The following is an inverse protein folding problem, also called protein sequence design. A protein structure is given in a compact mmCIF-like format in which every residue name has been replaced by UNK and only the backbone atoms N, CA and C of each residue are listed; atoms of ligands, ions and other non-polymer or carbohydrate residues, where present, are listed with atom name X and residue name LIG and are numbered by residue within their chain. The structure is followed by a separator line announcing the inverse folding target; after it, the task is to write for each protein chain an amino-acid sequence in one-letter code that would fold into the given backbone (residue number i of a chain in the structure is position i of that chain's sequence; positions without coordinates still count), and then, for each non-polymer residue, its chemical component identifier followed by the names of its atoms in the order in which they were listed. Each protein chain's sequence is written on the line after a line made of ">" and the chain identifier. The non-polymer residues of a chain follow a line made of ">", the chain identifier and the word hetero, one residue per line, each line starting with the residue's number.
data_IF_097090188518
#
_entry.id   IF_097090188518
#
_cell.length_a   1.000
_cell.length_b   1.000
_cell.length_c   1.000
_cell.angle_alpha   90.00
_cell.angle_beta   90.00
_cell.angle_gamma   90.00
#
_symmetry.space_group_name_H-M   'P 1'
#
loop_
_entity.id
_entity.type
_entity.pdbx_description
1 polymer ?
#
# COMPACT_ATOMS: atom_id res chain seq x y z
N UNK A 1 -20.95 -6.95 17.95
CA UNK A 1 -19.47 -7.04 19.03
C UNK A 1 -18.99 -5.50 19.10
N UNK A 2 -18.45 -5.41 20.20
CA UNK A 2 -17.95 -3.95 20.12
C UNK A 2 -16.20 -4.13 20.23
N UNK A 3 -15.70 -3.77 19.09
CA UNK A 3 -14.22 -4.18 18.35
C UNK A 3 -13.46 -3.52 18.82
N UNK A 4 -13.36 -2.01 19.74
CA UNK A 4 -12.98 -1.33 19.97
C UNK A 4 -12.62 -1.18 21.49
N UNK A 5 -13.72 -1.88 22.23
CA UNK A 5 -13.88 -2.21 23.75
C UNK A 5 -12.75 -3.87 23.85
N UNK A 6 -13.30 -4.40 22.96
CA UNK A 6 -12.27 -6.27 22.76
C UNK A 6 -11.32 -6.12 22.24
N UNK A 7 -10.37 -5.24 21.47
CA UNK A 7 -9.45 -4.87 20.93
C UNK A 7 -8.54 -4.27 22.56
N UNK A 8 -9.17 -3.12 22.92
CA UNK A 8 -8.22 -2.92 24.09
C UNK A 8 -7.88 -4.30 24.86
N UNK A 9 -9.23 -4.82 25.23
CA UNK A 9 -9.17 -6.16 26.25
C UNK A 9 -7.92 -6.90 26.15
N UNK A 10 -8.27 -7.55 24.46
CA UNK A 10 -7.11 -8.44 23.84
C UNK A 10 -5.60 -7.88 23.61
N UNK A 11 -5.48 -6.43 23.41
CA UNK A 11 -4.12 -5.83 23.50
C UNK A 11 -3.36 -6.17 25.37
N UNK A 12 -4.48 -5.90 26.03
CA UNK A 12 -4.02 -6.02 27.29
C UNK A 12 -3.62 -7.19 27.98
N UNK A 13 -4.09 -7.92 27.30
CA UNK A 13 -3.96 -9.83 27.59
C UNK A 13 -2.78 -10.09 26.62
N UNK A 14 -2.39 -9.86 25.82
CA UNK A 14 -1.40 -10.28 24.37
C UNK A 14 -0.17 -9.81 24.57
N UNK A 15 -0.19 -8.27 25.55
CA UNK A 15 1.29 -8.11 25.74
C UNK A 15 2.29 -7.57 24.93
N UNK A 16 1.39 -7.36 23.32
CA UNK A 16 2.61 -7.29 22.01
C UNK A 16 1.77 -8.27 21.31
N UNK A 17 1.53 -7.94 19.92
CA UNK A 17 0.97 -9.21 18.96
C UNK A 17 2.54 -9.85 18.64
N UNK A 18 3.53 -9.74 18.41
CA UNK A 18 4.92 -10.44 17.84
C UNK A 18 5.92 -10.88 18.88
N UNK A 19 6.41 -11.85 18.64
CA UNK A 19 7.55 -12.27 19.51
C UNK A 19 9.07 -12.33 18.67
N UNK A 20 9.93 -12.80 19.46
CA UNK A 20 11.47 -12.87 19.15
C UNK A 20 11.89 -14.28 19.17
N UNK A 21 11.71 -15.24 18.53
CA UNK A 21 12.17 -16.13 18.55
C UNK A 21 13.35 -17.19 18.27
N UNK A 22 13.85 -17.51 18.91
CA UNK A 22 15.04 -18.86 18.41
C UNK A 22 14.67 -20.03 17.39
N UNK A 23 15.10 -19.93 16.36
CA UNK A 23 15.18 -20.94 15.16
C UNK A 23 15.83 -21.67 15.17
N UNK A 24 17.28 -21.96 16.25
CA UNK A 24 18.37 -22.70 16.54
C UNK A 24 18.24 -23.70 18.13
N UNK A 25 19.08 -24.67 18.26
CA UNK A 25 18.67 -24.94 19.73
C UNK A 25 19.68 -24.79 20.26
N UNK A 26 19.58 -24.91 21.91
CA UNK A 26 20.99 -24.31 22.53
C UNK A 26 20.59 -25.07 23.88
N UNK A 27 20.76 -26.09 23.88
CA UNK A 27 20.65 -27.48 24.79
C UNK A 27 21.60 -27.61 25.28
N UNK A 28 22.86 -28.03 24.44
CA UNK A 28 24.49 -28.39 24.46
C UNK A 28 25.36 -27.54 24.55
N UNK A 29 26.40 -28.15 24.72
CA UNK A 29 27.82 -27.29 24.66
C UNK A 29 27.87 -27.73 23.37
N UNK A 30 27.80 -28.22 22.32
CA UNK A 30 28.19 -28.11 21.07
C UNK A 30 26.84 -27.03 20.44
N UNK A 31 25.68 -27.26 20.81
CA UNK A 31 24.98 -26.03 20.28
C UNK A 31 25.50 -24.39 20.65
N UNK A 32 25.79 -24.60 21.60
CA UNK A 32 26.22 -23.44 22.21
C UNK A 32 27.49 -22.86 21.16
N UNK A 33 28.48 -23.73 20.63
CA UNK A 33 29.58 -23.36 20.43
C UNK A 33 29.35 -23.15 18.81
N UNK A 34 28.44 -24.17 18.27
CA UNK A 34 28.13 -23.67 17.29
C UNK A 34 27.62 -22.54 16.91
N UNK A 35 26.03 -21.91 17.60
CA UNK A 35 25.71 -20.76 17.40
C UNK A 35 26.02 -19.67 17.78
N UNK A 36 27.45 -19.52 18.84
CA UNK A 36 27.96 -18.50 19.00
C UNK A 36 29.40 -18.82 19.05
N UNK A 37 29.94 -18.35 20.50
CA UNK A 37 31.28 -18.70 20.21
C UNK A 37 32.16 -20.53 20.96
N UNK A 38 32.93 -20.39 19.82
CA UNK A 38 33.43 -19.67 18.65
C UNK A 38 33.49 -19.74 17.22
N UNK A 39 32.18 -20.37 16.92
CA UNK A 39 32.16 -20.86 15.18
C UNK A 39 31.55 -20.02 14.94
N UNK A 40 30.69 -18.91 15.74
CA UNK A 40 30.40 -17.52 14.62
C UNK A 40 31.02 -16.83 14.31
N UNK A 41 32.47 -17.43 14.26
CA UNK A 41 33.58 -16.05 13.89
C UNK A 41 33.60 -16.59 11.95
N UNK A 42 33.12 -17.92 11.77
CA UNK A 42 33.48 -17.83 10.32
C UNK A 42 32.33 -17.86 9.51
N UNK A 43 31.00 -17.71 10.00
CA UNK A 43 30.34 -16.66 8.78
C UNK A 43 30.15 -15.28 9.23
N UNK A 44 30.67 -14.80 10.14
CA UNK A 44 31.27 -13.38 10.33
C UNK A 44 32.62 -12.75 9.14
N UNK A 45 33.74 -13.67 8.98
CA UNK A 45 34.93 -14.07 7.90
C UNK A 45 34.07 -14.17 6.74
N UNK A 46 32.99 -14.94 6.82
CA UNK A 46 32.71 -15.04 4.89
C UNK A 46 31.89 -13.63 4.53
N UNK A 47 31.37 -13.46 5.92
CA UNK A 47 30.40 -11.65 5.30
C UNK A 47 31.59 -10.93 4.69
N UNK A 48 32.44 -10.49 5.84
CA UNK A 48 33.15 -9.90 5.64
C UNK A 48 33.65 -9.72 4.32
N UNK A 49 34.07 -11.02 3.64
CA UNK A 49 34.75 -11.29 2.27
C UNK A 49 33.82 -10.66 1.45
N UNK A 50 32.17 -10.84 1.49
CA UNK A 50 31.03 -11.06 0.95
C UNK A 50 29.85 -10.10 1.52
N UNK A 51 29.86 -8.92 1.29
CA UNK A 51 28.50 -8.72 2.08
C UNK A 51 27.29 -9.40 1.46
N UNK A 52 27.30 -10.15 0.60
CA UNK A 52 26.18 -10.58 -0.38
C UNK A 52 25.83 -12.00 0.63
N UNK A 53 26.42 -11.86 1.39
CA UNK A 53 26.68 -13.32 2.15
C UNK A 53 25.56 -13.66 3.20
N UNK A 54 25.39 -12.25 3.82
CA UNK A 54 24.96 -11.30 4.92
C UNK A 54 23.18 -12.00 4.85
N UNK A 55 22.89 -12.32 3.17
CA UNK A 55 21.41 -12.53 2.91
C UNK A 55 21.40 -14.60 2.76
N UNK A 56 22.49 -15.08 3.24
CA UNK A 56 22.30 -16.56 3.23
C UNK A 56 22.54 -17.55 4.68
N UNK A 57 23.56 -16.52 5.79
CA UNK A 57 24.22 -16.69 6.48
C UNK A 57 23.24 -15.78 7.70
N UNK A 58 22.50 -14.72 7.58
CA UNK A 58 21.68 -14.17 8.87
C UNK A 58 20.15 -14.34 8.07
N UNK A 59 18.96 -14.29 9.27
CA UNK A 59 17.90 -13.64 8.49
C UNK A 59 17.23 -12.64 7.71
N UNK A 60 18.47 -12.01 7.48
CA UNK A 60 18.46 -10.68 6.95
C UNK A 60 17.27 -10.69 5.32
N UNK A 61 17.89 -11.81 4.82
CA UNK A 61 17.54 -12.16 3.52
C UNK A 61 15.42 -11.82 3.86
N UNK A 62 14.68 -12.40 4.52
CA UNK A 62 13.35 -12.31 5.26
C UNK A 62 13.48 -11.63 6.32
N UNK A 63 13.87 -10.41 6.46
CA UNK A 63 13.30 -9.44 7.71
C UNK A 63 12.89 -8.27 6.77
N UNK A 64 11.90 -7.45 7.20
CA UNK A 64 11.32 -6.80 6.78
C UNK A 64 11.14 -5.36 8.02
N UNK A 65 11.74 -4.42 7.65
CA UNK A 65 11.60 -2.79 8.97
C UNK A 65 10.03 -2.43 8.27
N UNK A 66 9.42 -2.36 9.44
CA UNK A 66 7.97 -1.43 9.53
C UNK A 66 8.36 -0.48 10.29
N UNK A 67 8.19 0.61 9.45
CA UNK A 67 8.94 2.02 9.90
C UNK A 67 8.27 3.35 9.71
N UNK A 68 7.48 3.98 11.00
CA UNK A 68 6.57 4.79 11.41
C UNK A 68 7.21 5.83 11.70
N UNK A 69 6.74 7.09 11.98
CA UNK A 69 6.86 8.48 12.69
C UNK A 69 5.55 9.02 13.48
N UNK A 70 4.76 7.64 12.94
CA UNK A 70 3.34 7.99 13.87
C UNK A 70 2.25 9.27 13.62
N UNK A 71 2.74 9.95 12.48
CA UNK A 71 2.35 11.19 12.05
C UNK A 71 1.17 11.22 10.87
N UNK A 72 0.89 9.99 10.57
CA UNK A 72 -0.78 9.61 9.89
C UNK A 72 -1.14 8.45 10.17
N UNK A 73 -1.40 8.10 11.57
CA UNK A 73 -1.83 6.77 12.19
C UNK A 73 -3.38 6.85 11.65
N UNK A 74 -3.67 5.54 10.86
CA UNK A 74 -5.14 5.71 10.47
C UNK A 74 -6.31 7.12 10.50
N UNK A 75 -7.42 7.14 10.70
CA UNK A 75 -8.21 8.25 10.99
C UNK A 75 -7.80 8.92 12.06
N UNK A 76 -6.46 8.68 13.05
CA UNK A 76 -6.54 9.23 14.15
C UNK A 76 -5.22 10.66 13.98
N UNK A 77 -5.26 10.33 12.90
CA UNK A 77 -3.60 11.47 12.34
C UNK A 77 -2.51 11.21 13.36
N UNK A 78 -1.84 12.68 13.60
CA UNK A 78 -0.70 12.89 14.42
C UNK A 78 -0.82 12.21 16.08
N UNK A 79 -0.37 10.98 15.88
CA UNK A 79 -0.44 10.66 17.69
C UNK A 79 0.53 10.22 18.20
N UNK A 80 1.84 10.39 16.98
CA UNK A 80 3.37 10.13 17.29
C UNK A 80 3.65 8.89 17.42
N UNK A 81 4.59 8.61 17.21
CA UNK A 81 5.43 7.14 17.02
C UNK A 81 5.25 5.89 18.01
N UNK A 82 5.19 6.60 19.35
CA UNK A 82 4.75 5.29 20.48
C UNK A 82 3.63 4.88 20.51
N UNK A 83 2.30 6.05 20.22
CA UNK A 83 1.33 5.47 19.96
C UNK A 83 0.39 4.92 18.57
N UNK A 84 1.74 4.64 17.75
CA UNK A 84 1.42 4.33 16.21
C UNK A 84 1.58 2.63 16.57
N UNK A 85 3.08 2.39 17.78
CA UNK A 85 3.32 0.49 17.86
C UNK A 85 2.50 -0.34 17.71
N UNK A 86 1.22 -0.15 18.57
CA UNK A 86 0.04 -1.44 18.13
C UNK A 86 -0.65 -1.57 16.44
N UNK A 87 -0.45 -0.53 15.89
CA UNK A 87 -0.44 -0.80 14.18
C UNK A 87 0.40 -1.19 13.45
N UNK A 88 2.30 -1.06 13.71
CA UNK A 88 2.85 -1.62 13.60
C UNK A 88 3.02 -2.98 13.83
N UNK A 89 2.74 -3.50 14.94
CA UNK A 89 2.68 -5.19 15.57
C UNK A 89 1.59 -5.85 14.05
N UNK A 90 0.69 -4.84 14.40
CA UNK A 90 -0.58 -5.34 13.49
C UNK A 90 0.07 -5.65 11.79
N UNK A 91 1.12 -4.66 11.18
CA UNK A 91 0.97 -4.70 10.05
C UNK A 91 2.06 -6.01 9.78
N UNK A 92 2.90 -5.82 10.90
CA UNK A 92 3.64 -7.35 11.09
C UNK A 92 3.04 -8.49 11.06
N UNK A 93 2.21 -8.77 12.21
CA UNK A 93 1.61 -10.11 11.72
C UNK A 93 0.83 -10.51 10.76
N UNK A 94 0.58 -9.41 10.18
CA UNK A 94 0.04 -9.48 8.38
C UNK A 94 0.96 -9.96 7.22
N UNK A 95 2.53 -8.92 7.66
CA UNK A 95 3.58 -9.71 6.86
C UNK A 95 4.07 -11.20 6.60
N UNK A 96 3.56 -11.88 7.94
CA UNK A 96 3.83 -13.03 8.64
C UNK A 96 2.83 -13.82 7.67
N UNK A 97 1.32 -13.59 8.12
CA UNK A 97 0.31 -14.49 8.17
C UNK A 97 0.43 -14.67 6.91
N UNK A 98 0.54 -13.27 5.99
CA UNK A 98 0.01 -13.81 4.32
C UNK A 98 1.41 -13.78 3.19
N UNK A 99 2.19 -13.35 3.79
CA UNK A 99 3.77 -13.35 3.23
C UNK A 99 4.44 -14.40 3.42
N UNK A 100 4.46 -15.16 4.68
CA UNK A 100 5.69 -16.22 4.91
C UNK A 100 6.94 -14.81 5.75
N UNK A 101 7.03 -13.25 5.44
CA UNK A 101 7.83 -12.05 5.64
C UNK A 101 8.14 -12.10 7.31
N UNK A 102 9.21 -12.58 7.70
CA UNK A 102 9.67 -11.52 9.31
C UNK A 102 9.53 -10.27 8.90
N UNK A 103 8.62 -9.53 9.74
CA UNK A 103 8.88 -8.18 9.92
C UNK A 103 9.07 -7.83 11.31
N UNK A 104 9.85 -6.28 11.61
CA UNK A 104 10.12 -6.00 12.90
C UNK A 104 9.34 -4.32 13.12
N UNK A 105 8.93 -4.08 14.13
CA UNK A 105 8.32 -2.47 13.85
C UNK A 105 9.24 -1.57 14.65
N UNK A 106 9.84 -0.39 13.86
CA UNK A 106 10.12 0.97 14.36
C UNK A 106 9.60 2.10 14.13
N UNK A 107 9.61 2.28 15.32
CA UNK A 107 9.00 3.86 15.58
C UNK A 107 9.96 4.75 15.88
N UNK A 108 10.32 5.79 15.18
CA UNK A 108 10.96 6.93 15.33
C UNK A 108 10.83 8.00 15.94
N UNK A 109 11.21 8.39 16.71
CA UNK A 109 10.79 9.54 17.23
C UNK A 109 11.18 11.15 16.86
N UNK A 110 10.56 11.21 15.56
CA UNK A 110 11.84 12.55 14.23
C UNK A 110 10.34 12.88 13.26
N UNK A 111 10.59 13.76 13.28
CA UNK A 111 9.60 14.60 11.76
C UNK A 111 10.74 15.12 10.96
N UNK A 112 11.54 15.02 11.06
CA UNK A 112 12.77 15.81 10.26
C UNK A 112 12.92 14.84 9.26
N UNK A 113 13.37 15.17 7.54
CA UNK A 113 13.40 14.09 7.01
C UNK A 113 14.42 13.68 6.95
N UNK A 114 16.05 14.29 7.11
CA UNK A 114 17.00 14.05 6.76
C UNK A 114 17.31 13.12 8.13
N UNK A 115 16.91 13.57 9.26
CA UNK A 115 16.96 12.23 10.49
C UNK A 115 16.32 11.30 10.64
N UNK A 116 15.28 11.57 10.16
CA UNK A 116 14.79 10.10 9.57
C UNK A 116 15.19 9.04 8.64
N UNK A 117 15.46 9.84 7.34
CA UNK A 117 16.13 9.15 6.41
C UNK A 117 17.74 8.62 6.98
N UNK A 118 18.53 9.35 7.63
CA UNK A 118 19.79 9.24 8.06
C UNK A 118 19.27 7.62 9.04
N UNK A 119 18.76 8.13 9.91
CA UNK A 119 18.11 7.04 10.89
C UNK A 119 18.00 5.39 10.08
N UNK A 120 17.12 5.81 9.45
CA UNK A 120 16.55 4.04 8.25
C UNK A 120 17.60 3.86 7.61
N UNK A 121 18.48 4.93 6.73
CA UNK A 121 19.63 4.41 6.43
C UNK A 121 20.72 3.56 7.34
N UNK A 122 21.10 4.28 8.29
CA UNK A 122 22.14 3.59 9.19
C UNK A 122 21.53 1.92 9.32
N UNK A 123 20.92 1.76 9.86
CA UNK A 123 19.80 0.37 10.15
C UNK A 123 19.78 -0.97 9.23
N UNK A 124 19.70 0.18 7.83
CA UNK A 124 18.80 -0.71 6.76
C UNK A 124 19.71 -2.53 6.44
N UNK A 125 21.04 -2.25 6.93
CA UNK A 125 21.85 -3.46 6.83
C UNK A 125 21.28 -4.96 7.37
N UNK A 126 20.46 -4.88 8.52
CA UNK A 126 19.90 -5.62 9.17
C UNK A 126 18.54 -6.11 8.86
N UNK A 127 18.21 -5.78 7.04
CA UNK A 127 16.77 -6.04 6.90
C UNK A 127 17.04 -6.00 5.49
N UNK A 128 16.13 -6.94 4.74
CA UNK A 128 16.02 -7.27 3.52
C UNK A 128 15.06 -6.34 2.61
N UNK A 129 14.56 -5.28 3.40
CA UNK A 129 13.50 -4.55 2.89
C UNK A 129 12.94 -3.80 3.68
N UNK A 130 12.33 -2.72 3.54
CA UNK A 130 12.08 -1.58 4.44
C UNK A 130 10.51 -1.14 3.97
N UNK A 131 9.29 -1.25 4.95
CA UNK A 131 7.90 -0.77 4.71
C UNK A 131 7.88 0.23 5.92
N UNK A 132 7.66 1.68 4.57
CA UNK A 132 7.21 2.73 5.60
C UNK A 132 5.41 3.03 5.92
N UNK A 133 5.31 2.98 6.86
CA UNK A 133 3.39 3.29 7.11
C UNK A 133 3.57 4.36 8.02
N UNK A 134 2.12 4.80 7.84
CA UNK A 134 1.70 5.86 8.63
C UNK A 134 2.79 7.41 8.83
N UNK A 135 2.78 7.60 7.74
CA UNK A 135 3.95 9.09 7.61
C UNK A 135 2.91 9.53 6.26
N UNK A 136 2.94 11.16 7.27
CA UNK A 136 2.30 12.14 6.66
C UNK A 136 2.63 12.80 5.23
N UNK A 137 1.90 13.00 4.28
CA UNK A 137 2.48 13.82 3.38
C UNK A 137 2.06 15.33 3.76
N UNK A 138 3.32 15.96 3.37
CA UNK A 138 4.42 15.93 2.14
C UNK A 138 5.58 15.22 1.71
N UNK A 139 5.73 15.00 3.42
CA UNK A 139 7.35 14.59 3.71
C UNK A 139 7.75 12.89 2.94
N UNK A 140 6.58 12.13 3.26
CA UNK A 140 6.52 10.51 3.00
C UNK A 140 6.91 10.36 1.45
N UNK A 141 6.88 11.37 0.73
CA UNK A 141 7.28 11.42 -0.13
C UNK A 141 9.15 11.07 -0.56
N UNK A 142 8.95 12.53 0.41
CA UNK A 142 10.35 12.75 0.17
C UNK A 142 11.90 11.75 0.90
N UNK A 143 10.50 11.24 2.21
CA UNK A 143 11.19 10.21 2.64
C UNK A 143 11.53 9.13 1.77
N UNK A 144 11.28 8.53 1.30
CA UNK A 144 10.61 7.39 0.32
C UNK A 144 11.56 7.61 -0.71
N UNK A 145 11.90 8.84 -1.52
CA UNK A 145 12.55 9.11 -2.72
C UNK A 145 13.86 9.09 -2.08
N UNK A 146 14.14 9.54 -0.84
CA UNK A 146 15.72 9.90 -0.30
C UNK A 146 15.89 8.23 -0.01
N UNK A 147 15.00 7.48 0.67
CA UNK A 147 15.52 6.06 1.09
C UNK A 147 15.87 4.89 -0.14
N UNK A 148 15.06 5.31 -1.15
CA UNK A 148 15.58 4.64 -2.26
C UNK A 148 17.14 5.11 -3.12
N UNK A 149 17.11 5.84 -3.11
CA UNK A 149 18.37 7.00 -3.24
C UNK A 149 19.59 6.32 -2.85
N UNK A 150 19.21 5.75 -1.17
CA UNK A 150 20.66 5.65 -0.40
C UNK A 150 21.07 3.98 0.06
N UNK A 151 19.69 3.28 -0.45
CA UNK A 151 19.64 2.34 0.18
C UNK A 151 19.32 1.36 -0.87
N UNK A 152 19.91 0.18 -0.74
CA UNK A 152 20.27 -1.18 -2.13
C UNK A 152 19.38 -2.10 -1.54
N UNK A 153 18.39 -1.81 -0.86
CA UNK A 153 17.32 -3.08 -0.07
C UNK A 153 15.98 -2.41 -0.73
N UNK A 154 15.27 -2.55 -1.30
CA UNK A 154 13.83 -1.81 -1.33
C UNK A 154 13.02 -1.22 -0.05
N UNK A 155 12.85 -0.14 -1.09
CA UNK A 155 12.11 0.62 -0.12
C UNK A 155 10.23 0.44 -0.64
N UNK A 156 8.91 0.90 0.16
CA UNK A 156 8.10 0.75 -0.17
C UNK A 156 6.89 1.29 0.98
N UNK A 157 6.35 2.56 0.44
CA UNK A 157 5.36 3.40 1.26
C UNK A 157 4.11 2.81 1.22
N UNK A 158 3.46 1.53 2.09
CA UNK A 158 2.39 0.59 1.73
C UNK A 158 1.23 1.62 1.89
N UNK A 159 0.59 2.92 2.62
CA UNK A 159 -0.34 3.47 1.89
C UNK A 159 -0.58 4.35 0.97
N UNK A 160 0.59 4.28 0.43
CA UNK A 160 1.07 4.93 -1.08
C UNK A 160 0.49 4.00 -1.96
N UNK A 161 1.33 3.19 -2.07
CA UNK A 161 1.44 1.79 -3.20
C UNK A 161 0.63 0.85 -3.29
N UNK A 162 0.19 -0.03 -1.87
CA UNK A 162 -0.35 -0.78 -1.31
C UNK A 162 -1.75 -0.41 -1.58
N UNK A 163 -2.26 0.88 -1.39
CA UNK A 163 -3.14 1.39 -1.97
C UNK A 163 -3.95 1.49 -3.38
N UNK A 164 -2.53 2.11 -3.80
CA UNK A 164 -2.87 2.12 -5.47
C UNK A 164 -2.86 1.40 -6.33
N UNK A 165 -1.71 -0.39 -5.65
CA UNK A 165 -2.47 -1.24 -6.61
C UNK A 165 -3.27 -2.12 -6.46
N UNK A 166 -4.04 -2.29 -5.23
CA UNK A 166 -5.22 -2.57 -5.39
C UNK A 166 -6.61 -2.12 -5.61
N UNK A 167 -6.59 -0.67 -5.89
CA UNK A 167 -7.46 0.19 -6.44
C UNK A 167 -7.06 -0.20 -7.69
N UNK A 168 -6.12 -0.24 -8.17
CA UNK A 168 -5.92 -0.58 -9.86
C UNK A 168 -6.50 -2.12 -10.24
N UNK A 169 -5.96 -3.07 -9.27
CA UNK A 169 -6.67 -4.63 -9.44
C UNK A 169 -8.31 -4.21 -9.16
N UNK A 170 -8.53 -3.72 -8.51
CA UNK A 170 -10.29 -3.57 -8.74
C UNK A 170 -11.14 -2.84 -9.74
N UNK A 171 -10.37 -1.74 -10.27
CA UNK A 171 -10.70 -0.67 -10.97
C UNK A 171 -10.95 -1.67 -12.47
N UNK A 172 -9.40 -2.36 -12.72
CA UNK A 172 -9.63 -3.43 -13.97
C UNK A 172 -10.75 -4.32 -14.04
N UNK A 173 -11.30 -5.02 -13.04
CA UNK A 173 -12.25 -5.75 -13.13
C UNK A 173 -13.73 -5.15 -12.91
N UNK A 174 -13.65 -3.96 -12.19
CA UNK A 174 -14.86 -2.74 -12.09
C UNK A 174 -15.00 -2.58 -14.13
N UNK A 175 -13.73 -2.61 -14.80
CA UNK A 175 -14.21 -2.02 -16.00
C UNK A 175 -14.64 -3.31 -16.86
N UNK A 176 -14.53 -4.01 -16.84
CA UNK A 176 -14.87 -5.52 -17.27
C UNK A 176 -16.20 -5.48 -17.09
N UNK A 177 -16.83 -5.80 -15.39
CA UNK A 177 -18.30 -5.43 -15.32
C UNK A 177 -19.00 -4.59 -15.99
N UNK A 178 -18.81 -3.46 -16.09
CA UNK A 178 -19.53 -2.70 -16.76
C UNK A 178 -19.42 -1.99 -18.25
N UNK A 179 -18.35 -2.82 -18.76
CA UNK A 179 -18.34 -2.83 -20.57
C UNK A 179 -17.22 -1.35 -20.63
N UNK A 180 -16.80 -1.42 -19.89
CA UNK A 180 -15.86 0.54 -19.80
C UNK A 180 -14.26 -0.01 -20.60
N UNK A 181 -13.86 1.07 -21.15
CA UNK A 181 -12.57 1.17 -21.60
C UNK A 181 -11.65 1.87 -20.85
N UNK A 182 -10.58 1.83 -20.62
CA UNK A 182 -9.37 2.53 -19.32
C UNK A 182 -9.17 3.86 -20.17
N UNK A 183 -9.27 3.57 -21.54
CA UNK A 183 -8.28 4.55 -21.97
C UNK A 183 -9.30 5.92 -22.65
N UNK A 184 -11.06 5.48 -22.11
CA UNK A 184 -11.91 6.53 -22.40
C UNK A 184 -12.31 6.57 -21.25
N UNK A 185 -12.60 6.22 -20.19
CA UNK A 185 -13.41 6.35 -19.10
C UNK A 185 -12.83 7.58 -18.07
N UNK A 186 -13.66 7.92 -17.71
CA UNK A 186 -13.14 9.68 -16.92
C UNK A 186 -13.43 9.26 -15.59
N UNK A 187 -12.41 9.50 -15.16
CA UNK A 187 -12.01 9.24 -13.46
C UNK A 187 -11.72 10.73 -12.38
N UNK A 188 -12.68 10.65 -11.42
CA UNK A 188 -12.07 11.31 -10.74
C UNK A 188 -11.92 11.16 -9.11
N UNK A 189 -10.71 12.03 -8.86
CA UNK A 189 -10.60 11.72 -7.24
C UNK A 189 -10.93 12.65 -6.49
N UNK A 190 -11.74 12.27 -5.29
CA UNK A 190 -11.38 12.76 -4.24
C UNK A 190 -10.15 12.86 -2.90
N UNK A 191 -9.17 13.29 -3.01
CA UNK A 191 -7.18 13.99 -2.03
C UNK A 191 -7.13 14.08 -2.90
N UNK A 192 -5.87 14.52 -2.17
CA UNK A 192 -4.74 15.37 -2.75
C UNK A 192 -3.16 14.91 -2.09
N UNK A 193 -3.69 13.68 -1.26
CA UNK A 193 -2.89 13.50 0.15
C UNK A 193 -1.85 12.64 -0.66
N UNK A 194 -1.29 11.13 -0.17
CA UNK A 194 -0.50 10.07 -0.39
C UNK A 194 -0.86 9.04 -1.19
N UNK A 195 -1.72 8.92 -0.93
CA UNK A 195 -2.72 7.15 -1.38
C UNK A 195 -3.29 7.79 -2.84
N UNK A 196 -3.89 9.12 -2.72
CA UNK A 196 -4.38 9.44 -3.85
C UNK A 196 -3.40 9.92 -4.84
N UNK A 197 -2.37 10.51 -4.73
CA UNK A 197 -1.31 10.69 -5.83
C UNK A 197 -0.48 9.48 -6.49
N UNK A 198 -0.49 8.22 -5.52
CA UNK A 198 -0.21 7.09 -5.64
C UNK A 198 -1.20 6.45 -6.70
N UNK A 199 -2.53 6.53 -6.41
CA UNK A 199 -3.08 5.72 -7.53
C UNK A 199 -3.23 6.61 -8.77
N UNK A 200 -3.26 7.92 -8.57
CA UNK A 200 -3.24 8.67 -10.05
C UNK A 200 -2.09 7.90 -10.99
N UNK A 201 -0.96 8.11 -10.08
CA UNK A 201 0.27 7.89 -10.88
C UNK A 201 0.43 6.65 -11.41
N UNK A 202 0.11 5.54 -10.72
CA UNK A 202 -0.13 4.24 -11.21
C UNK A 202 -1.44 4.26 -12.27
N UNK A 203 -2.66 4.68 -12.04
CA UNK A 203 -3.16 4.73 -13.05
C UNK A 203 -2.80 5.34 -14.46
N UNK A 204 -2.18 6.52 -14.49
CA UNK A 204 -1.63 7.04 -15.64
C UNK A 204 -0.62 5.72 -16.10
N UNK A 205 0.44 5.60 -15.51
CA UNK A 205 0.97 4.56 -16.13
C UNK A 205 0.67 2.98 -16.57
N UNK A 206 -0.70 3.05 -16.05
CA UNK A 206 -1.78 1.86 -16.45
C UNK A 206 -2.55 2.23 -18.10
N UNK A 207 -2.07 3.47 -18.27
CA UNK A 207 -2.91 3.60 -19.60
C UNK A 207 -4.21 4.61 -19.45
N UNK A 208 -4.56 4.90 -18.22
CA UNK A 208 -5.81 5.71 -18.00
C UNK A 208 -5.54 7.21 -18.50
N UNK A 209 -6.27 7.94 -19.17
CA UNK A 209 -6.01 9.06 -19.48
C UNK A 209 -6.78 10.80 -18.86
N UNK A 210 -8.09 9.92 -18.56
CA UNK A 210 -9.07 11.65 -18.31
C UNK A 210 -9.33 11.27 -16.89
N UNK A 211 -8.10 11.76 -15.81
CA UNK A 211 -8.40 11.36 -14.54
C UNK A 211 -8.17 13.25 -14.19
N UNK A 212 -9.47 13.54 -13.40
CA UNK A 212 -9.10 14.60 -12.65
C UNK A 212 -9.06 14.77 -11.27
N UNK A 213 -8.10 14.87 -10.92
CA UNK A 213 -8.37 15.38 -9.05
C UNK A 213 -8.89 16.48 -8.28
N UNK A 214 -9.54 15.75 -7.38
CA UNK A 214 -9.89 17.16 -6.65
C UNK A 214 -9.38 17.05 -5.08
N UNK A 215 -9.13 18.76 -4.59
CA UNK A 215 -8.74 18.84 -3.58
C UNK A 215 -9.98 19.46 -2.57
N UNK A 216 -9.70 20.11 -1.07
CA UNK A 216 -10.97 20.52 -0.84
C UNK A 216 -11.43 21.44 -1.71
N UNK A 217 -10.68 22.57 -2.08
CA UNK A 217 -11.13 23.61 -3.36
C UNK A 217 -11.60 23.09 -4.31
N UNK A 218 -12.04 21.67 -4.99
CA UNK A 218 -12.21 21.30 -5.79
C UNK A 218 -11.37 20.98 -7.01
N UNK A 219 -11.50 21.04 -8.12
CA UNK A 219 -10.60 20.25 -9.07
C UNK A 219 -9.09 21.24 -9.13
N UNK A 220 -8.24 20.13 -9.58
CA UNK A 220 -6.63 20.38 -9.99
C UNK A 220 -6.78 20.67 -11.11
N UNK A 221 -6.52 21.80 -11.63
CA UNK A 221 -6.01 21.68 -12.93
C UNK A 221 -4.15 22.75 -12.95
N UNK A 222 -3.85 22.81 -14.33
CA UNK A 222 -2.77 23.89 -14.70
C UNK A 222 -3.21 24.75 -14.69
N UNK A 223 -2.21 25.57 -13.69
CA UNK A 223 -2.36 27.02 -13.81
C UNK A 223 -3.30 27.51 -12.62
N UNK A 224 -4.13 26.50 -11.53
CA UNK A 224 -5.10 26.72 -10.52
C UNK A 224 -3.66 27.58 -9.40
N UNK A 225 -4.16 28.65 -9.03
CA UNK A 225 -3.83 28.95 -7.69
C UNK A 225 -3.88 28.67 -6.42
N UNK A 226 -2.67 28.44 -5.48
CA UNK A 226 -2.28 28.08 -4.22
C UNK A 226 -2.18 27.00 -4.22
N UNK A 227 -1.77 25.78 -5.09
CA UNK A 227 -1.57 24.55 -5.20
C UNK A 227 0.01 24.56 -4.54
N UNK A 228 0.24 23.32 -3.79
CA UNK A 228 1.87 22.88 -3.43
C UNK A 228 2.53 22.19 -4.36
N UNK A 229 3.51 22.01 -3.89
CA UNK A 229 4.37 21.47 -5.27
C UNK A 229 4.08 20.31 -5.63
N UNK A 230 3.36 19.34 -5.31
CA UNK A 230 2.83 17.64 -5.58
C UNK A 230 1.68 17.65 -6.29
N UNK A 231 0.98 18.75 -6.00
CA UNK A 231 0.01 19.04 -6.47
C UNK A 231 -0.23 19.81 -7.93
N UNK A 232 0.75 20.65 -8.33
CA UNK A 232 1.20 21.27 -9.64
C UNK A 232 2.26 19.98 -10.27
N UNK A 233 2.72 19.24 -9.82
CA UNK A 233 2.87 18.35 -10.56
C UNK A 233 2.09 17.82 -11.23
N UNK A 234 1.15 17.19 -9.75
CA UNK A 234 0.09 16.35 -10.64
C UNK A 234 -0.74 17.16 -11.79
N UNK A 235 -1.38 18.77 -11.77
CA UNK A 235 -1.94 19.12 -12.61
C UNK A 235 -1.51 19.69 -13.81
N UNK A 236 0.43 18.74 -14.32
CA UNK A 236 0.82 18.94 -15.07
C UNK A 236 0.28 17.64 -15.95
N UNK A 237 0.21 16.37 -15.44
CA UNK A 237 -0.29 15.46 -15.72
C UNK A 237 -1.54 14.12 -16.05
N UNK A 238 -2.57 15.57 -14.95
CA UNK A 238 -3.99 15.40 -14.79
C UNK A 238 -4.79 16.65 -15.45
N UNK A 239 -5.86 15.94 -15.89
CA UNK A 239 -7.01 17.16 -16.18
C UNK A 239 -6.81 17.99 -17.06
N UNK A 240 -6.59 17.50 -18.49
CA UNK A 240 -6.03 17.63 -19.72
C UNK A 240 -6.80 18.91 -20.33
N UNK A 241 -8.14 18.65 -19.80
CA UNK A 241 -9.30 19.37 -20.02
C UNK A 241 -9.57 21.10 -19.18
N UNK A 242 -8.71 21.17 -18.35
CA UNK A 242 -8.59 21.91 -17.04
C UNK A 242 -9.94 22.20 -16.77
N UNK A 243 -10.39 21.38 -16.54
CA UNK A 243 -12.00 21.53 -16.19
C UNK A 243 -12.26 21.83 -14.58
N UNK A 244 -12.69 23.17 -14.36
CA UNK A 244 -12.79 23.70 -13.21
C UNK A 244 -13.91 23.45 -12.27
N UNK A 245 -14.15 23.48 -11.16
CA UNK A 245 -15.64 23.19 -10.34
C UNK A 245 -15.13 22.57 -8.89
N UNK A 246 -15.90 22.93 -8.13
CA UNK A 246 -16.44 21.75 -7.07
C UNK A 246 -16.56 19.76 -7.46
N UNK A 247 -16.11 19.35 -6.36
CA UNK A 247 -16.10 17.67 -6.81
C UNK A 247 -17.49 17.40 -7.48
N UNK A 248 -18.58 17.86 -6.83
CA UNK A 248 -20.15 17.84 -7.42
C UNK A 248 -19.88 18.03 -9.55
N UNK A 249 -19.50 18.95 -9.15
CA UNK A 249 -19.40 19.58 -10.68
C UNK A 249 -18.73 18.62 -11.53
N UNK A 250 -17.37 18.09 -10.70
CA UNK A 250 -16.40 17.04 -11.45
C UNK A 250 -17.39 15.82 -12.04
N UNK A 251 -18.32 15.08 -11.24
CA UNK A 251 -18.84 13.85 -10.78
C UNK A 251 -19.82 13.89 -11.67
N UNK A 252 -20.20 14.96 -12.52
CA UNK A 252 -21.26 15.04 -14.11
C UNK A 252 -21.06 14.60 -15.17
N UNK A 253 -21.47 13.45 -15.31
CA UNK A 253 -21.35 12.39 -16.63
C UNK A 253 -19.56 11.97 -16.49
N UNK A 254 -19.34 11.82 -15.37
CA UNK A 254 -17.88 10.83 -15.16
C UNK A 254 -18.07 9.42 -14.71
N UNK A 255 -17.42 8.60 -14.96
CA UNK A 255 -17.56 7.24 -15.05
C UNK A 255 -17.25 6.15 -13.69
N UNK A 256 -16.19 7.15 -12.81
CA UNK A 256 -15.66 6.55 -11.99
C UNK A 256 -15.43 7.40 -10.89
N UNK A 257 -15.69 6.98 -9.41
CA UNK A 257 -15.20 8.15 -8.51
C UNK A 257 -13.67 7.21 -7.99
N UNK A 258 -13.16 7.88 -6.98
CA UNK A 258 -12.16 7.29 -6.20
C UNK A 258 -11.82 8.04 -4.92
N UNK A 259 -12.75 8.04 -3.59
CA UNK A 259 -12.18 8.75 -2.67
C UNK A 259 -11.33 7.80 -2.05
N UNK A 260 -10.05 9.14 -1.24
CA UNK A 260 -9.51 9.03 -0.15
C UNK A 260 -9.26 9.81 0.33
N UNK A 261 -10.19 10.46 0.82
CA UNK A 261 -10.43 11.90 1.16
C UNK A 261 -10.97 11.55 2.91
N UNK A 262 -12.30 11.93 2.90
CA UNK A 262 -12.81 12.85 4.22
C UNK A 262 -14.09 11.88 4.29
N UNK A 263 -14.90 11.40 4.91
CA UNK A 263 -16.19 11.40 5.24
C UNK A 263 -17.16 11.53 4.85
N UNK A 264 -18.43 11.55 3.78
CA UNK A 264 -19.20 12.21 3.97
C UNK A 264 -19.20 13.31 2.89
N UNK A 265 -18.37 13.05 2.01
CA UNK A 265 -17.90 13.67 0.67
C UNK A 265 -18.90 13.80 -0.52
N UNK A 266 -19.16 12.96 -0.44
CA UNK A 266 -20.43 12.54 -1.97
C UNK A 266 -21.77 11.97 -1.68
N UNK A 267 -22.90 12.31 -1.88
CA UNK A 267 -24.26 12.48 -1.39
C UNK A 267 -24.84 11.44 -2.97
N UNK A 268 -25.95 10.76 -2.08
CA UNK A 268 -26.80 10.11 -3.86
C UNK A 268 -26.56 10.81 -4.81
N UNK A 269 -27.41 12.11 -4.13
CA UNK A 269 -27.84 13.24 -5.67
C UNK A 269 -26.45 13.51 -6.78
N UNK A 270 -24.77 13.21 -6.30
CA UNK A 270 -23.70 13.35 -7.20
C UNK A 270 -23.77 12.23 -7.65
N UNK A 271 -23.85 11.02 -7.19
CA UNK A 271 -23.72 9.90 -7.86
C UNK A 271 -25.29 9.38 -8.99
N UNK A 272 -25.74 10.26 -8.87
CA UNK A 272 -26.86 10.00 -9.83
C UNK A 272 -26.71 11.04 -11.11
N UNK A 273 -25.68 11.97 -10.61
CA UNK A 273 -25.41 12.69 -11.97
C UNK A 273 -24.26 12.17 -12.85
N UNK A 274 -23.54 11.02 -12.38
CA UNK A 274 -22.75 10.49 -13.13
C UNK A 274 -23.04 9.62 -14.23
N UNK A 275 -22.38 8.92 -15.04
CA UNK A 275 -22.22 8.34 -16.22
C UNK A 275 -23.30 7.09 -16.07
N UNK A 276 -23.67 6.63 -16.93
CA UNK A 276 -24.43 5.14 -16.42
C UNK A 276 -23.69 4.18 -16.17
N UNK A 277 -23.80 3.14 -15.30
CA UNK A 277 -23.08 1.99 -14.78
C UNK A 277 -21.65 2.48 -13.94
N UNK A 278 -22.10 3.81 -13.31
CA UNK A 278 -21.00 3.79 -12.63
C UNK A 278 -20.38 3.44 -11.57
N UNK A 279 -18.82 3.29 -11.43
CA UNK A 279 -17.94 2.97 -10.95
C UNK A 279 -17.53 3.51 -9.22
N UNK A 280 -17.53 3.09 -8.00
CA UNK A 280 -17.32 3.90 -6.82
C UNK A 280 -16.56 3.38 -6.02
N UNK A 281 -15.09 3.85 -5.68
CA UNK A 281 -14.20 3.49 -4.49
C UNK A 281 -13.99 4.92 -3.25
N UNK A 282 -14.89 3.97 -2.37
CA UNK A 282 -15.24 4.12 -1.30
C UNK A 282 -14.27 4.20 0.01
N UNK A 283 -13.01 4.70 -0.07
CA UNK A 283 -11.74 4.10 0.87
C UNK A 283 -11.49 4.93 2.57
N UNK A 284 -12.01 5.89 2.56
CA UNK A 284 -11.69 6.32 3.67
C UNK A 284 -12.29 5.68 5.07
N UNK A 285 -11.38 6.13 5.82
CA UNK A 285 -11.63 4.92 6.83
C UNK A 285 -11.88 5.74 8.43
N UNK A 286 -12.19 5.32 9.12
CA UNK A 286 -13.96 4.46 9.53
C UNK A 286 -14.54 4.11 8.73
N UNK A 287 -15.11 6.15 8.70
CA UNK A 287 -16.51 6.06 7.39
C UNK A 287 -16.16 6.66 6.59
N UNK A 288 -17.20 6.06 5.20
CA UNK A 288 -16.47 6.30 3.59
C UNK A 288 -17.13 7.64 3.30
N UNK A 289 -16.68 8.03 2.39
CA UNK A 289 -16.59 9.43 1.30
C UNK A 289 -18.70 9.42 1.27
N UNK A 290 -19.09 7.60 0.91
CA UNK A 290 -20.83 7.53 0.66
C UNK A 290 -20.63 5.93 1.38
N UNK A 291 -21.72 5.96 1.97
CA UNK A 291 -22.01 4.23 2.24
C UNK A 291 -22.61 3.83 1.14
N UNK A 292 -21.61 2.33 0.90
CA UNK A 292 -22.30 1.70 -0.24
C UNK A 292 -23.62 1.32 -0.21
N UNK A 293 -24.52 1.12 0.52
CA UNK A 293 -25.88 0.98 0.26
C UNK A 293 -26.88 2.39 -0.33
N UNK A 294 -25.95 3.99 0.30
CA UNK A 294 -26.45 4.85 -0.43
C UNK A 294 -25.54 5.26 -2.07
N UNK A 295 -24.65 4.36 -2.51
CA UNK A 295 -24.29 4.99 -3.91
C UNK A 295 -24.72 3.69 -4.53
N UNK A 296 -24.91 2.71 -4.29
CA UNK A 296 -26.10 2.17 -5.20
C UNK A 296 -27.48 2.52 -5.03
N UNK A 297 -27.90 3.04 -4.16
CA UNK A 297 -29.68 3.86 -4.37
C UNK A 297 -29.37 5.34 -5.19
N UNK A 298 -27.87 5.93 -5.40
CA UNK A 298 -27.73 6.75 -6.41
C UNK A 298 -27.22 5.94 -7.88
N UNK A 299 -27.66 4.68 -8.35
CA UNK A 299 -27.35 3.99 -9.42
C UNK A 299 -26.06 3.82 -9.80
N UNK A 300 -25.17 3.65 -8.39
CA UNK A 300 -24.13 2.97 -8.65
C UNK A 300 -23.96 1.27 -9.59
N UNK A 301 -23.71 0.95 -9.77
CA UNK A 301 -23.43 -0.42 -10.57
C UNK A 301 -22.36 -1.15 -9.66
N UNK A 302 -21.36 -0.89 -9.65
CA UNK A 302 -19.97 -1.05 -9.04
C UNK A 302 -19.67 0.07 -7.44
N UNK A 303 -19.70 -1.12 -6.50
CA UNK A 303 -19.11 -0.40 -5.52
C UNK A 303 -18.09 -0.96 -4.16
N UNK A 304 -16.81 -0.31 -4.03
CA UNK A 304 -15.74 -0.63 -3.61
C UNK A 304 -15.71 0.28 -2.01
N UNK A 305 -15.40 -0.68 -1.01
CA UNK A 305 -14.91 -0.09 0.22
C UNK A 305 -14.03 -0.10 0.93
N UNK A 306 -13.07 0.49 1.88
CA UNK A 306 -12.41 -0.09 2.76
C UNK A 306 -12.79 -0.69 4.02
N UNK A 307 -14.24 -0.96 3.80
CA UNK A 307 -14.71 -1.36 4.96
C UNK A 307 -15.16 -3.50 5.02
N UNK A 308 -14.94 -3.98 5.95
CA UNK A 308 -15.22 -5.52 5.88
C UNK A 308 -16.30 -6.11 5.89
N UNK A 309 -17.04 -5.27 6.39
CA UNK A 309 -18.59 -5.47 6.23
C UNK A 309 -19.22 -5.55 5.15
N UNK A 310 -18.66 -5.05 3.93
CA UNK A 310 -19.58 -4.74 2.92
C UNK A 310 -18.28 -5.77 1.41
N UNK A 311 -19.05 -6.25 0.68
CA UNK A 311 -18.61 -6.65 -0.68
C UNK A 311 -17.38 -5.70 -1.23
N UNK A 312 -16.35 -6.26 -1.69
CA UNK A 312 -15.57 -5.87 -2.82
C UNK A 312 -14.31 -4.66 -1.37
N UNK A 313 -14.11 -5.11 -0.49
CA UNK A 313 -13.21 -4.73 0.06
C UNK A 313 -11.96 -4.61 -0.51
N UNK A 314 -11.39 -3.31 -0.50
CA UNK A 314 -10.22 -2.53 -0.73
C UNK A 314 -9.16 -2.68 0.66
N UNK A 315 -8.24 -3.47 0.70
CA UNK A 315 -7.42 -3.34 2.03
C UNK A 315 -5.98 -3.55 0.78
N UNK A 316 -4.96 -3.27 1.68
CA UNK A 316 -3.89 -3.08 1.35
C UNK A 316 -3.01 -4.54 1.77
N UNK A 317 -3.75 -5.47 2.54
CA UNK A 317 -3.04 -6.84 3.25
C UNK A 317 -3.22 -7.72 2.00
N UNK A 318 -3.68 -7.56 0.55
CA UNK A 318 -3.81 -8.32 -0.30
C UNK A 318 -2.86 -7.97 -1.55
N UNK A 319 -2.04 -6.86 -1.17
CA UNK A 319 -0.67 -6.60 -2.00
C UNK A 319 0.25 -7.06 -1.25
N UNK A 320 0.51 -5.93 -0.20
CA UNK A 320 1.93 -5.59 0.22
C UNK A 320 2.60 -7.22 1.10
N UNK A 321 2.02 -8.12 1.23
CA UNK A 321 2.76 -9.18 2.13
C UNK A 321 3.33 -9.87 0.49
N UNK A 322 2.30 -10.22 -0.41
CA UNK A 322 3.05 -10.95 -1.99
C UNK A 322 3.80 -10.03 -2.15
N UNK A 323 3.92 -8.73 -2.33
CA UNK A 323 4.58 -8.04 -3.22
C UNK A 323 5.96 -8.21 -2.20
N UNK A 324 6.30 -8.27 -1.34
CA UNK A 324 7.73 -7.82 -0.28
C UNK A 324 8.40 -9.85 -0.76
N UNK A 325 7.34 -10.57 -0.37
CA UNK A 325 7.33 -12.33 -0.79
C UNK A 325 8.67 -12.17 -2.03
N UNK A 326 7.64 -11.45 -2.99
CA UNK A 326 8.68 -11.47 -4.37
C UNK A 326 9.35 -10.93 -4.43
N UNK A 327 9.56 -9.91 -4.21
CA UNK A 327 10.95 -8.86 -3.94
C UNK A 327 12.18 -9.29 -3.25
N UNK A 328 11.63 -10.39 -1.90
CA UNK A 328 12.49 -11.20 -1.38
C UNK A 328 12.83 -12.20 -2.21
N UNK A 329 12.18 -13.13 -2.83
CA UNK A 329 12.48 -14.36 -3.44
C UNK A 329 13.67 -14.10 -4.90
N UNK A 330 13.45 -12.72 -4.63
CA UNK A 330 14.96 -12.56 -6.34
C UNK A 330 15.65 -11.28 -5.90
N UNK A 331 15.98 -11.22 -4.16
CA UNK A 331 16.33 -10.19 -3.80
C UNK A 331 16.87 -8.84 -4.54
N UNK A 332 15.38 -7.88 -5.19
CA UNK A 332 15.41 -7.21 -5.53
C UNK A 332 16.10 -5.95 -4.80
N UNK A 333 16.68 -5.13 -5.35
CA UNK A 333 16.93 -3.65 -5.05
C UNK A 333 16.18 -3.15 -5.12
N UNK A 334 14.85 -2.69 -5.74
CA UNK A 334 13.45 -1.99 -5.68
C UNK A 334 12.49 -2.44 -5.45
N UNK A 335 11.44 -2.41 -5.53
CA UNK A 335 9.85 -2.47 -5.58
C UNK A 335 9.48 -1.36 -6.89
N UNK A 336 9.81 -1.47 -8.17
CA UNK A 336 9.65 -0.73 -8.95
C UNK A 336 8.26 -0.56 -9.68
N UNK A 337 8.11 0.14 -10.91
CA UNK A 337 6.43 0.51 -10.83
C UNK A 337 6.29 -1.02 -11.91
N UNK A 338 6.65 -1.44 -12.99
CA UNK A 338 6.68 -2.87 -13.29
C UNK A 338 6.02 -3.70 -12.08
N UNK A 339 6.58 -3.78 -11.50
CA UNK A 339 6.55 -4.60 -10.07
C UNK A 339 5.27 -4.38 -9.52
N UNK A 340 4.51 -3.22 -9.02
CA UNK A 340 3.30 -2.65 -8.77
C UNK A 340 2.37 -2.91 -9.73
N UNK A 341 2.61 -2.98 -11.49
CA UNK A 341 1.51 -3.25 -12.22
C UNK A 341 1.32 -4.73 -12.27
N UNK A 342 2.36 -5.76 -12.37
CA UNK A 342 2.22 -6.83 -12.27
C UNK A 342 1.31 -7.78 -10.77
N UNK A 343 1.56 -6.83 -9.72
CA UNK A 343 0.86 -6.76 -8.55
C UNK A 343 -0.74 -6.92 -8.80
N UNK A 344 -1.12 -5.86 -9.19
CA UNK A 344 -2.30 -5.48 -9.56
C UNK A 344 -2.70 -6.16 -10.45
N UNK A 345 -2.48 -6.76 -11.55
CA UNK A 345 -2.98 -7.65 -13.00
C UNK A 345 -3.30 -8.94 -12.02
N UNK A 346 -2.37 -9.81 -10.97
CA UNK A 346 -2.38 -11.01 -10.64
C UNK A 346 -3.29 -10.85 -9.82
N UNK A 347 -3.50 -9.57 -8.66
CA UNK A 347 -5.05 -9.88 -8.22
C UNK A 347 -5.90 -10.01 -9.28
N UNK A 348 -5.91 -8.81 -9.96
CA UNK A 348 -7.46 -9.06 -10.83
C UNK A 348 -7.25 -10.09 -12.01
N UNK A 349 -6.67 -10.93 -11.72
CA UNK A 349 -6.90 -12.44 -12.57
C UNK A 349 -7.06 -13.27 -11.78
N UNK A 350 -7.04 -13.40 -10.57
CA UNK A 350 -7.21 -14.41 -9.66
C UNK A 350 -8.77 -14.61 -9.97
N UNK A 351 -9.40 -13.94 -10.57
CA UNK A 351 -11.37 -13.48 -10.27
C UNK A 351 -11.46 -14.20 -11.98
N UNK A 352 -11.97 -15.37 -11.90
CA UNK A 352 -12.46 -15.89 -13.46
C UNK A 352 -13.65 -15.49 -13.92
N UNK A 353 -13.79 -15.06 -15.26
CA UNK A 353 -14.90 -14.49 -16.17
C UNK A 353 -16.11 -14.69 -15.39
N UNK A 354 -16.19 -15.77 -14.86
CA UNK A 354 -17.63 -16.87 -14.73
C UNK A 354 -17.91 -15.90 -13.13
N UNK A 355 -17.24 -15.84 -12.23
CA UNK A 355 -17.27 -15.53 -11.29
C UNK A 355 -16.85 -13.66 -11.03
N UNK A 356 -16.70 -13.37 -11.79
CA UNK A 356 -16.93 -11.64 -11.89
C UNK A 356 -18.66 -10.99 -12.07
N UNK A 357 -18.55 -10.01 -10.96
CA UNK A 357 -19.55 -9.68 -10.60
C UNK A 357 -20.18 -8.49 -10.14
N UNK A 358 -20.52 -7.37 -9.92
CA UNK A 358 -20.93 -6.01 -9.45
C UNK A 358 -20.36 -6.18 -7.87
N UNK A 359 -20.21 -7.52 -7.30
CA UNK A 359 -20.51 -7.46 -5.59
C UNK A 359 -19.04 -8.44 -5.36
N UNK A 360 -18.55 -8.72 -6.57
CA UNK A 360 -17.00 -9.46 -6.70
C UNK A 360 -16.27 -9.23 -7.55
N UNK A 361 -15.32 -8.39 -7.46
CA UNK A 361 -14.04 -7.88 -8.20
C UNK A 361 -12.76 -8.24 -7.71
N UNK A 362 -12.90 -8.32 -6.64
CA UNK A 362 -11.76 -8.17 -5.81
C UNK A 362 -11.13 -9.31 -5.21
N UNK A 363 -10.46 -10.52 -4.86
CA UNK A 363 -10.37 -11.22 -3.96
C UNK A 363 -10.75 -11.00 -2.65
N UNK A 364 -11.17 -12.15 -1.91
CA UNK A 364 -11.23 -11.89 -0.56
C UNK A 364 -9.74 -12.11 0.39
N UNK A 365 -9.78 -11.40 1.44
CA UNK A 365 -8.01 -11.34 2.01
C UNK A 365 -7.72 -12.09 2.74
N UNK A 366 -8.55 -13.65 2.96
CA UNK A 366 -8.31 -14.78 3.42
C UNK A 366 -8.22 -15.63 2.17
N UNK A 367 -8.46 -15.22 1.11
CA UNK A 367 -8.18 -16.60 -0.34
C UNK A 367 -6.50 -16.81 -0.18
N UNK A 368 -6.48 -17.93 -0.13
CA UNK A 368 -5.19 -18.53 0.16
C UNK A 368 -4.24 -18.50 -1.55
N UNK A 369 -4.90 -18.24 -2.51
CA UNK A 369 -4.07 -17.98 -3.66
C UNK A 369 -3.52 -16.37 -3.87
N UNK A 370 -3.79 -15.56 -3.07
CA UNK A 370 -3.59 -14.02 -3.27
C UNK A 370 -2.04 -14.11 -3.10
N UNK A 371 -1.37 -14.38 -2.26
CA UNK A 371 -0.30 -14.48 -1.03
C UNK A 371 1.04 -15.03 -2.60
N UNK A 372 0.93 -16.35 -3.01
CA UNK A 372 1.57 -16.31 -3.76
C UNK A 372 1.61 -15.98 -5.35
N UNK A 373 0.46 -16.01 -5.90
CA UNK A 373 0.40 -14.76 -6.90
C UNK A 373 0.75 -14.14 -7.29
N UNK A 374 0.51 -12.93 -6.30
CA UNK A 374 1.02 -11.61 -5.79
C UNK A 374 2.66 -11.88 -6.01
N UNK A 375 3.21 -12.71 -5.16
CA UNK A 375 4.95 -12.66 -5.29
C UNK A 375 5.51 -13.44 -6.33
N UNK A 376 5.25 -14.57 -7.16
CA UNK A 376 5.37 -14.79 -8.28
C UNK A 376 5.31 -13.41 -9.54
N UNK A 377 4.23 -13.11 -9.36
CA UNK A 377 3.99 -12.09 -10.77
C UNK A 377 4.92 -11.13 -10.47
N UNK A 378 5.13 -10.63 -9.26
CA UNK A 378 5.93 -9.62 -9.03
C UNK A 378 7.85 -9.67 -8.71
N UNK A 379 8.15 -11.21 -8.47
CA UNK A 379 9.25 -12.04 -9.12
C UNK A 379 9.75 -11.77 -10.18
N UNK A 380 8.29 -11.70 -11.21
CA UNK A 380 8.68 -12.32 -12.79
C UNK A 380 9.42 -10.66 -13.13
N UNK A 381 8.48 -9.69 -13.05
CA UNK A 381 8.58 -8.11 -13.45
C UNK A 381 9.85 -7.77 -12.69
N UNK A 382 9.94 -8.26 -11.27
CA UNK A 382 11.35 -7.42 -11.06
C UNK A 382 12.87 -7.97 -11.38
N UNK A 383 12.84 -9.56 -12.35
CA UNK A 383 13.80 -10.32 -13.23
C UNK A 383 13.73 -9.47 -14.89
N UNK A 384 12.38 -9.24 -14.82
CA UNK A 384 12.26 -8.62 -16.39
C UNK A 384 12.74 -6.64 -16.30
N UNK A 385 12.65 -6.10 -15.71
CA UNK A 385 12.87 -5.32 -14.92
C UNK A 385 14.06 -5.00 -14.48
N UNK A 386 14.71 -6.07 -14.25
CA UNK A 386 16.60 -5.57 -13.88
C UNK A 386 16.65 -5.49 -12.67
N UNK A 387 15.90 -5.39 -11.82
CA UNK A 387 16.17 -5.26 -10.47
C UNK A 387 16.40 -6.23 -9.14
N UNK A 388 16.29 -7.33 -9.75
CA UNK A 388 16.21 -9.01 -9.85
C UNK A 388 18.01 -9.03 -9.31
N UNK A 389 18.38 -9.73 -8.26
CA UNK A 389 19.87 -9.79 -7.95
C UNK A 389 20.03 -11.51 -7.86
N UNK A 390 19.43 -12.45 -7.74
CA UNK A 390 19.02 -13.96 -8.21
C UNK A 390 17.85 -14.37 -8.92
#
# INVERSE_FOLDING_TARGET
>A
MDYAKESLRLHEQWQGKIEVTATVPVATKDDLSLAYTPGVAQPCLEIQKDVSKSYTLTRRHNLCAVITDGSAVLGLGDIGPEAGMPVMEGKCVLFKAFGGVDAFPLCIKSKDVDEFVNTVYLISGSFGGINLEDIAAPRCFEIERKLKEKCDIPVFHDDQHGTAVITLAGLTNALKVVGKQKETVKVVTSGAGAAAVAIVKLLLAAGYRHITMCDRRGAIYKGRENLNRIKEEMAEVTNPERRAGSLADMLVDDDVFIGVSAPGMVTKEMVQTMARDAVIFTCANPTPEIFPDEAKAGSAKVVCTGRSDYPNQINNVLAFPGIFRGAFDVRASDINEPMKMAAAQALADLISPEELSADYIIPAAFDPRVGPAVAEAVARAARESGVARI
#
